data_IF_311075445292
#
_entry.id   IF_311075445292
#
_cell.length_a   1.000
_cell.length_b   1.000
_cell.length_c   1.000
_cell.angle_alpha   90.00
_cell.angle_beta   90.00
_cell.angle_gamma   90.00
#
_symmetry.space_group_name_H-M   'P 1'
#
loop_
_entity.id
_entity.type
_entity.pdbx_description
1 polymer ?
#
# COMPACT_ATOMS: atom_id res chain seq x y z
N UNK A 1 -0.23 2.38 31.75
CA UNK A 1 0.92 2.68 30.58
C UNK A 1 1.35 3.53 31.59
N UNK A 2 3.09 3.81 31.48
CA UNK A 2 4.05 4.71 32.18
C UNK A 2 3.85 6.21 31.23
N UNK A 3 3.76 7.12 31.72
CA UNK A 3 3.99 8.20 31.33
C UNK A 3 5.59 8.74 31.24
N UNK A 4 6.07 8.83 30.04
CA UNK A 4 7.60 8.60 30.17
C UNK A 4 8.07 10.26 29.08
N UNK A 5 9.19 10.87 29.88
CA UNK A 5 9.24 12.01 29.85
C UNK A 5 10.81 11.89 28.46
N UNK A 6 10.45 12.78 27.44
CA UNK A 6 11.78 12.76 26.57
C UNK A 6 11.85 13.89 26.19
N UNK A 7 13.15 14.38 26.06
CA UNK A 7 13.94 15.56 25.72
C UNK A 7 13.57 16.12 24.16
N UNK A 8 12.73 16.70 23.82
CA UNK A 8 12.15 17.01 22.12
C UNK A 8 13.91 16.98 21.45
N UNK A 9 13.96 16.34 20.37
CA UNK A 9 15.46 16.47 19.45
C UNK A 9 15.30 18.07 18.74
N UNK A 10 13.78 19.02 18.39
CA UNK A 10 13.98 20.32 17.91
C UNK A 10 14.48 21.17 18.94
N UNK A 11 13.13 21.50 20.01
CA UNK A 11 13.03 22.67 20.64
C UNK A 11 14.23 21.84 22.15
N UNK A 12 14.37 21.07 21.95
CA UNK A 12 15.65 21.12 23.62
C UNK A 12 14.99 20.66 24.65
N UNK A 13 13.29 21.06 24.77
CA UNK A 13 12.93 20.88 26.22
C UNK A 13 12.27 19.88 26.18
N UNK A 14 11.99 19.18 27.70
CA UNK A 14 11.18 17.99 27.66
C UNK A 14 9.74 18.12 27.87
N UNK A 15 8.95 16.95 26.92
CA UNK A 15 7.73 16.50 26.70
C UNK A 15 7.53 15.49 27.06
N UNK A 16 6.24 15.63 27.30
CA UNK A 16 5.69 13.92 27.37
C UNK A 16 5.37 13.14 26.33
N UNK A 17 5.77 11.61 26.79
CA UNK A 17 5.71 11.21 25.41
C UNK A 17 5.01 9.81 25.96
N UNK A 18 3.83 9.45 24.96
CA UNK A 18 3.14 7.96 25.67
C UNK A 18 3.95 7.20 24.70
N UNK A 19 4.83 7.07 23.88
CA UNK A 19 5.49 5.93 23.21
C UNK A 19 4.95 6.16 21.61
N UNK A 20 3.99 6.85 21.02
CA UNK A 20 3.38 7.22 20.00
C UNK A 20 4.65 7.17 18.73
N UNK A 21 4.76 6.90 17.59
CA UNK A 21 5.69 7.19 16.71
C UNK A 21 5.05 8.88 15.65
N UNK A 22 3.76 8.67 16.24
CA UNK A 22 3.29 9.82 15.38
C UNK A 22 2.94 10.88 16.62
N UNK A 23 3.91 11.15 18.18
CA UNK A 23 3.35 11.62 19.38
C UNK A 23 4.38 13.48 18.83
N UNK A 24 3.55 14.07 19.37
CA UNK A 24 4.09 15.64 19.00
C UNK A 24 4.80 16.32 20.43
N UNK A 25 5.79 16.69 20.21
CA UNK A 25 6.36 17.68 21.53
C UNK A 25 5.34 18.83 21.84
N UNK A 26 4.59 18.99 23.03
CA UNK A 26 3.67 19.89 23.40
C UNK A 26 4.21 21.66 23.40
N UNK A 27 5.63 21.81 23.26
CA UNK A 27 5.46 23.02 22.93
C UNK A 27 5.82 23.61 21.84
N UNK A 28 6.80 22.36 21.00
CA UNK A 28 7.68 23.21 19.36
C UNK A 28 6.07 22.12 18.20
N UNK A 29 5.44 21.27 19.18
CA UNK A 29 4.09 20.89 18.11
C UNK A 29 5.47 19.67 16.77
N UNK A 30 6.47 19.87 17.05
CA UNK A 30 6.90 18.55 15.53
C UNK A 30 6.90 17.23 16.46
N UNK A 31 7.51 16.39 15.39
CA UNK A 31 7.31 15.25 15.43
C UNK A 31 8.66 14.78 16.41
N UNK A 32 8.56 13.76 17.82
CA UNK A 32 9.58 13.12 18.50
C UNK A 32 10.26 12.36 17.79
N UNK A 33 9.60 11.42 16.88
CA UNK A 33 10.37 9.98 16.01
C UNK A 33 10.16 10.45 14.73
N UNK A 34 10.35 11.73 14.39
CA UNK A 34 10.63 12.00 12.52
C UNK A 34 11.33 10.97 11.51
N UNK A 35 12.61 11.05 12.74
CA UNK A 35 13.55 9.76 11.70
C UNK A 35 13.38 8.49 11.61
N UNK A 36 12.56 7.86 12.77
CA UNK A 36 12.02 7.07 12.47
C UNK A 36 10.99 6.57 11.59
N UNK A 37 9.89 7.57 11.72
CA UNK A 37 9.24 8.29 10.10
C UNK A 37 9.65 7.62 9.08
N UNK A 38 10.72 8.73 9.13
CA UNK A 38 11.56 8.93 7.24
C UNK A 38 12.14 7.36 7.00
N UNK A 39 12.65 6.64 8.41
CA UNK A 39 13.14 5.14 7.90
C UNK A 39 12.06 4.30 7.39
N UNK A 40 10.85 4.55 8.02
CA UNK A 40 9.88 3.71 7.72
C UNK A 40 9.46 3.66 6.49
N UNK A 41 9.21 5.16 5.81
CA UNK A 41 8.64 5.56 4.27
C UNK A 41 9.87 4.79 3.67
N UNK A 42 11.04 5.35 3.55
CA UNK A 42 12.10 4.71 2.53
C UNK A 42 11.99 3.43 2.73
N UNK A 43 12.22 2.75 3.87
CA UNK A 43 11.81 1.15 3.86
C UNK A 43 11.18 0.75 2.83
N UNK A 44 9.36 1.50 2.81
CA UNK A 44 8.58 1.16 2.25
C UNK A 44 8.91 1.32 0.56
N UNK A 45 9.14 2.55 0.37
CA UNK A 45 9.31 2.87 -0.88
C UNK A 45 10.41 2.22 -1.37
N UNK A 46 11.50 1.70 -0.75
CA UNK A 46 12.27 0.75 -1.58
C UNK A 46 11.74 -0.89 -1.78
N UNK A 47 10.58 -1.15 -1.04
CA UNK A 47 9.96 -2.30 -1.14
C UNK A 47 9.17 -1.91 -2.55
N UNK A 48 8.22 -0.67 -2.37
CA UNK A 48 7.45 -1.17 -3.51
C UNK A 48 8.32 -1.09 -4.86
N UNK A 49 9.41 -0.55 -4.89
CA UNK A 49 10.33 -0.53 -6.11
C UNK A 49 11.13 -1.76 -6.42
N UNK A 50 11.43 -2.71 -5.63
CA UNK A 50 11.54 -4.16 -5.43
C UNK A 50 10.55 -5.01 -5.94
N UNK A 51 9.31 -4.67 -5.53
CA UNK A 51 8.36 -5.43 -5.83
C UNK A 51 7.55 -4.81 -7.04
N UNK A 52 7.69 -3.53 -7.46
CA UNK A 52 7.45 -3.52 -9.10
C UNK A 52 8.53 -3.77 -10.51
N UNK A 53 9.35 -4.17 -10.03
CA UNK A 53 11.12 -4.35 -10.80
C UNK A 53 10.71 -6.07 -11.08
N UNK A 54 10.12 -7.12 -9.96
CA UNK A 54 10.18 -8.33 -9.35
C UNK A 54 8.49 -8.46 -10.78
N UNK A 55 7.59 -7.68 -11.09
CA UNK A 55 6.65 -7.78 -11.74
C UNK A 55 6.38 -7.65 -13.01
N UNK A 56 7.54 -7.07 -12.97
CA UNK A 56 7.84 -6.68 -14.59
C UNK A 56 8.58 -7.28 -15.12
N UNK A 57 9.64 -7.72 -14.59
CA UNK A 57 10.39 -9.50 -14.59
C UNK A 57 9.75 -10.52 -15.01
N UNK A 58 8.79 -11.08 -13.85
CA UNK A 58 7.85 -11.77 -13.97
C UNK A 58 7.21 -11.34 -15.30
N UNK A 59 6.72 -10.57 -15.79
CA UNK A 59 5.67 -9.95 -16.73
C UNK A 59 6.49 -10.55 -18.04
N UNK A 60 7.79 -9.65 -18.25
CA UNK A 60 8.71 -9.83 -19.14
C UNK A 60 9.50 -11.28 -19.39
N UNK A 61 9.01 -12.44 -18.68
CA UNK A 61 9.50 -13.67 -18.87
C UNK A 61 8.17 -14.70 -19.39
N UNK A 62 7.34 -14.24 -19.71
CA UNK A 62 6.00 -14.96 -20.31
C UNK A 62 5.37 -14.47 -20.53
N UNK A 63 5.63 -13.90 -22.23
CA UNK A 63 4.59 -13.05 -22.90
C UNK A 63 3.51 -13.51 -23.37
N UNK A 64 3.90 -14.99 -23.14
CA UNK A 64 2.86 -15.98 -24.39
C UNK A 64 1.37 -16.21 -22.62
N UNK A 65 2.16 -16.09 -21.82
CA UNK A 65 0.85 -16.22 -20.49
C UNK A 65 -0.15 -14.89 -20.52
N UNK A 66 0.09 -13.67 -20.69
CA UNK A 66 -0.48 -12.52 -20.66
C UNK A 66 -1.78 -12.54 -21.88
N UNK A 67 -1.29 -13.39 -23.12
CA UNK A 67 -2.10 -13.57 -24.27
C UNK A 67 -3.07 -14.70 -24.38
N UNK A 68 -2.80 -15.60 -22.95
CA UNK A 68 -3.49 -16.54 -22.85
C UNK A 68 -4.59 -15.59 -21.83
N UNK A 69 -4.01 -15.18 -21.35
CA UNK A 69 -4.88 -14.39 -20.12
C UNK A 69 -6.19 -13.72 -20.50
N UNK A 70 -5.48 -12.96 -21.73
CA UNK A 70 -6.27 -11.60 -21.79
C UNK A 70 -8.18 -12.35 -22.85
N UNK A 71 -7.19 -13.30 -23.20
CA UNK A 71 -8.05 -14.28 -24.06
C UNK A 71 -8.91 -15.33 -23.57
N UNK A 72 -8.66 -15.68 -22.61
CA UNK A 72 -9.45 -16.28 -21.42
C UNK A 72 -10.47 -15.26 -21.17
N UNK A 73 -10.55 -14.26 -19.90
CA UNK A 73 -11.26 -13.52 -19.78
C UNK A 73 -11.89 -13.04 -20.41
N UNK A 74 -11.61 -12.77 -21.60
CA UNK A 74 -12.79 -11.92 -22.96
C UNK A 74 -13.64 -12.97 -23.24
N UNK A 75 -13.15 -14.11 -23.41
CA UNK A 75 -14.21 -15.43 -23.70
C UNK A 75 -15.22 -15.99 -22.62
N UNK A 76 -14.68 -15.65 -21.10
CA UNK A 76 -15.32 -15.76 -20.08
C UNK A 76 -16.66 -14.51 -20.21
N UNK A 77 -16.39 -13.34 -20.13
CA UNK A 77 -17.02 -12.28 -20.02
C UNK A 77 -18.11 -12.59 -21.42
N UNK A 78 -17.77 -12.96 -22.51
CA UNK A 78 -18.79 -12.79 -23.55
C UNK A 78 -19.48 -13.99 -23.03
N UNK A 79 -19.34 -15.05 -22.60
CA UNK A 79 -19.95 -16.02 -22.45
C UNK A 79 -20.80 -16.09 -21.65
N UNK A 80 -20.70 -15.08 -20.69
CA UNK A 80 -21.72 -14.62 -19.38
C UNK A 80 -23.19 -14.14 -19.97
N UNK A 81 -22.20 -12.58 -20.52
CA UNK A 81 -23.60 -11.81 -21.27
C UNK A 81 -24.33 -12.54 -22.16
N UNK A 82 -23.70 -13.75 -23.15
CA UNK A 82 -24.74 -14.40 -23.79
C UNK A 82 -25.61 -15.01 -23.24
N UNK A 83 -25.63 -15.80 -22.23
CA UNK A 83 -26.15 -16.50 -20.91
C UNK A 83 -27.14 -15.87 -20.89
N UNK A 84 -26.65 -14.42 -20.16
CA UNK A 84 -27.80 -13.73 -19.76
C UNK A 84 -28.92 -13.26 -20.79
N UNK A 85 -28.16 -13.00 -21.91
CA UNK A 85 -29.20 -12.48 -23.31
C UNK A 85 -30.15 -13.36 -23.51
N UNK A 86 -29.49 -14.87 -22.84
CA UNK A 86 -30.89 -16.03 -23.31
C UNK A 86 -31.96 -15.80 -22.31
N UNK A 87 -31.99 -16.01 -21.09
CA UNK A 87 -31.90 -16.00 -20.11
C UNK A 87 -33.17 -14.72 -20.07
N UNK A 88 -33.07 -13.73 -20.47
CA UNK A 88 -33.87 -12.67 -20.58
C UNK A 88 -34.71 -12.32 -21.82
N UNK A 89 -34.20 -13.16 -23.21
CA UNK A 89 -35.12 -13.45 -24.24
C UNK A 89 -36.03 -14.50 -23.95
N UNK A 90 -35.73 -15.69 -23.00
CA UNK A 90 -36.57 -16.78 -22.64
C UNK A 90 -37.69 -16.59 -21.64
N UNK A 91 -37.79 -15.50 -20.59
CA UNK A 91 -38.31 -14.51 -19.68
C UNK A 91 -38.88 -13.37 -19.99
N UNK A 92 -39.08 -13.24 -21.22
CA UNK A 92 -39.67 -12.13 -21.50
C UNK A 92 -40.87 -12.55 -22.48
#
# INVERSE_FOLDING_TARGET
MGKKEIKCPHCKQWTEWEGGLYDRCQNCHELLEQEKINKMISLRERKQAEEAIERLRIENQNPFLRKITDYTTTIFISFILTVIAIVVLMAG
#
